data_IF_285156236676
#
_entry.id   IF_285156236676
#
_cell.length_a   1.000
_cell.length_b   1.000
_cell.length_c   1.000
_cell.angle_alpha   90.00
_cell.angle_beta   90.00
_cell.angle_gamma   90.00
#
_symmetry.space_group_name_H-M   'P 1'
#
loop_
_entity.id
_entity.type
_entity.pdbx_description
1 polymer ?
#
# COMPACT_ATOMS: atom_id res chain seq x y z
N UNK A 1 -4.94 0.59 -12.55
CA UNK A 1 -5.65 1.86 -11.33
C UNK A 1 -4.91 2.94 -11.16
N UNK A 2 -5.42 4.10 -10.52
CA UNK A 2 -5.08 5.01 -10.17
C UNK A 2 -5.73 5.93 -9.09
N UNK A 3 -4.82 6.55 -8.21
CA UNK A 3 -4.61 7.05 -6.87
C UNK A 3 -6.15 8.47 -7.71
N UNK A 4 -7.08 8.70 -6.69
CA UNK A 4 -8.19 9.37 -6.50
C UNK A 4 -7.96 10.43 -4.96
N UNK A 5 -8.51 11.34 -5.11
CA UNK A 5 -8.74 12.55 -3.90
C UNK A 5 -9.72 12.11 -2.85
N UNK A 6 -9.14 12.46 -1.58
CA UNK A 6 -9.66 12.25 -0.41
C UNK A 6 -9.95 10.58 -0.11
N UNK A 7 -8.77 10.40 0.02
CA UNK A 7 -8.79 9.13 0.97
C UNK A 7 -9.17 8.93 2.34
N UNK A 8 -9.70 7.60 1.95
CA UNK A 8 -10.63 6.92 3.36
C UNK A 8 -9.97 6.77 4.46
N UNK A 9 -8.84 6.87 4.46
CA UNK A 9 -7.78 6.31 5.40
C UNK A 9 -7.60 7.47 6.40
N UNK A 10 -7.83 8.49 5.76
CA UNK A 10 -7.78 9.82 6.83
C UNK A 10 -8.93 10.10 7.75
N UNK A 11 -9.99 9.55 7.09
CA UNK A 11 -11.06 9.55 8.31
C UNK A 11 -10.86 8.90 9.58
N UNK A 12 -9.99 7.60 9.54
CA UNK A 12 -9.93 7.08 10.62
C UNK A 12 -8.42 7.20 10.77
N UNK A 13 -7.61 7.42 10.25
CA UNK A 13 -6.64 8.03 10.95
C UNK A 13 -5.72 9.66 10.29
N UNK A 14 -6.05 10.46 10.77
CA UNK A 14 -5.45 11.58 10.06
C UNK A 14 -4.47 12.49 9.92
N UNK A 15 -3.40 11.19 10.77
CA UNK A 15 -2.34 11.70 10.60
C UNK A 15 -1.57 11.00 9.10
N UNK A 16 -2.52 10.37 8.27
CA UNK A 16 -1.92 9.24 6.86
C UNK A 16 -1.78 10.51 5.82
N UNK A 17 -0.57 10.60 5.65
CA UNK A 17 0.30 10.59 4.62
C UNK A 17 0.54 12.38 5.15
N UNK A 18 0.41 13.26 6.27
CA UNK A 18 0.32 14.38 6.23
C UNK A 18 1.14 15.09 6.19
N UNK A 19 2.64 13.91 6.52
CA UNK A 19 4.06 14.84 6.24
C UNK A 19 4.48 14.90 4.97
N UNK A 20 3.87 14.49 3.58
CA UNK A 20 4.36 14.29 1.99
C UNK A 20 3.85 15.72 1.75
N UNK A 21 2.94 16.17 2.04
CA UNK A 21 2.16 17.57 2.08
C UNK A 21 3.76 18.76 2.46
N UNK A 22 3.82 18.76 3.75
CA UNK A 22 5.26 19.53 3.77
C UNK A 22 6.54 19.26 2.88
N UNK A 23 6.68 17.81 2.83
CA UNK A 23 7.59 17.55 1.87
C UNK A 23 7.74 17.96 0.52
N UNK A 24 6.28 18.12 -0.06
CA UNK A 24 6.08 18.89 -1.97
C UNK A 24 6.23 20.34 -1.46
N UNK A 25 5.52 21.26 -0.18
CA UNK A 25 5.74 22.39 -0.51
C UNK A 25 7.51 23.00 0.01
N UNK A 26 8.43 21.93 0.00
CA UNK A 26 10.03 22.33 0.09
C UNK A 26 10.30 21.97 -0.90
N UNK A 27 9.95 21.53 -2.08
CA UNK A 27 10.26 20.63 -3.21
C UNK A 27 10.08 22.02 -4.46
N UNK A 28 11.29 21.89 -5.22
CA UNK A 28 12.00 22.83 -6.67
C UNK A 28 10.63 22.54 -7.95
N UNK A 29 9.85 21.23 -7.29
CA UNK A 29 9.24 20.41 -8.44
C UNK A 29 7.65 21.27 -8.16
N UNK A 30 6.86 21.74 -9.51
CA UNK A 30 5.78 21.67 -9.81
C UNK A 30 4.93 21.11 -9.52
N UNK A 31 4.57 20.82 -8.81
CA UNK A 31 3.22 18.96 -8.34
C UNK A 31 2.18 19.69 -8.81
N UNK A 32 1.72 21.21 -9.12
CA UNK A 32 0.72 20.89 -9.92
C UNK A 32 0.74 20.94 -11.21
N UNK A 33 1.52 20.85 -12.00
CA UNK A 33 1.47 20.69 -13.11
C UNK A 33 2.01 18.72 -13.06
N UNK A 34 2.64 18.49 -12.22
CA UNK A 34 2.76 16.84 -12.15
C UNK A 34 1.10 16.36 -12.31
N UNK A 35 0.61 16.62 -10.94
CA UNK A 35 -0.98 16.23 -11.29
C UNK A 35 -1.67 16.37 -12.46
N UNK A 36 -1.66 17.54 -13.19
CA UNK A 36 -2.20 18.19 -14.20
C UNK A 36 -1.66 16.96 -15.32
N UNK A 37 -0.45 16.59 -15.75
CA UNK A 37 -0.24 15.82 -16.86
C UNK A 37 -0.87 14.58 -15.99
N UNK A 38 -0.12 14.07 -14.82
CA UNK A 38 -0.89 12.66 -14.72
C UNK A 38 -2.12 12.25 -15.01
N UNK A 39 -3.36 13.20 -14.58
CA UNK A 39 -4.55 12.96 -15.04
C UNK A 39 -5.10 13.35 -16.42
N UNK A 40 -4.15 13.99 -17.29
CA UNK A 40 -4.72 13.76 -18.29
C UNK A 40 -4.10 12.62 -18.96
N UNK A 41 -2.67 12.19 -18.97
CA UNK A 41 -2.54 10.64 -19.43
C UNK A 41 -3.09 9.69 -18.83
N UNK A 42 -3.91 9.83 -17.42
CA UNK A 42 -4.99 9.21 -17.37
C UNK A 42 -5.85 9.08 -18.36
N UNK A 43 -7.20 9.88 -18.76
CA UNK A 43 -7.83 10.47 -19.67
C UNK A 43 -7.54 9.23 -20.79
N UNK A 44 -6.45 10.22 -21.63
CA UNK A 44 -5.67 9.63 -22.82
C UNK A 44 -5.64 8.26 -22.34
N UNK A 45 -5.22 7.37 -21.72
CA UNK A 45 -5.27 5.87 -21.79
C UNK A 45 -6.57 5.27 -21.59
N UNK A 46 -7.81 6.00 -21.10
CA UNK A 46 -9.13 5.67 -21.15
C UNK A 46 -9.87 5.94 -22.46
N UNK A 47 -9.65 6.84 -23.08
CA UNK A 47 -10.03 6.91 -24.59
C UNK A 47 -9.64 6.47 -25.33
N UNK A 48 -8.11 6.18 -25.87
CA UNK A 48 -7.32 5.72 -27.02
C UNK A 48 -7.19 4.76 -26.84
N UNK A 49 -7.07 3.70 -25.47
CA UNK A 49 -6.17 2.64 -25.40
C UNK A 49 -7.55 1.56 -25.01
N UNK A 50 -6.70 0.22 -25.66
CA UNK A 50 -7.79 -0.91 -25.37
C UNK A 50 -8.01 -1.30 -23.75
N UNK A 51 -6.91 -0.66 -22.42
CA UNK A 51 -6.99 -0.73 -21.05
C UNK A 51 -7.98 -0.43 -20.21
N UNK A 52 -8.43 -1.23 -19.32
CA UNK A 52 -9.42 -0.47 -18.14
C UNK A 52 -9.17 0.84 -17.49
N UNK A 53 -9.25 1.54 -17.21
CA UNK A 53 -8.71 2.52 -16.24
C UNK A 53 -9.90 2.60 -15.01
N UNK A 54 -9.08 2.32 -13.61
CA UNK A 54 -9.90 2.33 -12.52
C UNK A 54 -9.27 3.90 -11.60
N UNK A 55 -10.42 4.57 -11.68
CA UNK A 55 -9.84 5.74 -10.59
C UNK A 55 -11.27 6.07 -10.00
N UNK A 56 -11.40 5.65 -8.70
CA UNK A 56 -12.34 5.76 -7.65
C UNK A 56 -12.62 7.27 -6.78
N UNK A 57 -13.21 7.48 -6.38
CA UNK A 57 -13.08 8.74 -5.65
C UNK A 57 -13.12 7.84 -3.92
N UNK A 58 -12.04 8.43 -3.37
CA UNK A 58 -11.90 8.06 -2.05
C UNK A 58 -11.08 7.19 -1.67
N UNK A 59 -10.42 6.14 -2.81
CA UNK A 59 -9.64 5.01 -2.94
C UNK A 59 -8.20 5.45 -3.62
N UNK A 60 -7.08 4.82 -2.92
CA UNK A 60 -5.96 4.60 -3.68
C UNK A 60 -5.79 3.66 -4.82
N UNK A 61 -5.00 3.56 -5.57
CA UNK A 61 -4.42 2.73 -6.35
C UNK A 61 -4.54 1.31 -6.07
N UNK A 62 -3.83 1.36 -4.99
CA UNK A 62 -3.80 -0.05 -4.25
C UNK A 62 -4.95 -0.95 -3.67
N UNK A 63 -5.74 -0.13 -3.17
CA UNK A 63 -7.10 -0.42 -2.93
C UNK A 63 -7.82 -0.71 -4.25
N UNK A 64 -8.34 -0.45 -5.04
CA UNK A 64 -8.45 -1.13 -6.75
C UNK A 64 -7.24 -2.02 -6.89
N UNK A 65 -6.73 -2.24 -6.43
CA UNK A 65 -5.43 -3.65 -7.56
C UNK A 65 -6.03 -4.63 -5.98
N UNK A 66 -6.22 -4.59 -4.54
CA UNK A 66 -6.15 -5.42 -3.98
C UNK A 66 -7.13 -6.05 -4.05
N UNK A 67 -8.75 -5.49 -4.23
CA UNK A 67 -10.33 -5.66 -4.61
C UNK A 67 -10.08 -6.56 -5.67
N UNK A 68 -9.76 -6.03 -7.16
CA UNK A 68 -9.22 -6.83 -8.31
C UNK A 68 -8.89 -8.29 -8.08
N UNK A 69 -8.04 -8.23 -6.84
CA UNK A 69 -7.42 -9.75 -7.10
C UNK A 69 -8.59 -10.53 -6.16
N UNK A 70 -9.23 -9.88 -4.96
CA UNK A 70 -10.07 -10.91 -4.19
C UNK A 70 -11.19 -11.00 -4.93
N UNK A 71 -11.42 -10.59 -5.89
CA UNK A 71 -12.36 -10.75 -6.89
C UNK A 71 -12.60 -11.97 -7.77
N UNK A 72 -11.07 -12.00 -8.15
CA UNK A 72 -10.39 -13.02 -9.05
C UNK A 72 -10.69 -14.32 -8.20
N UNK A 73 -10.67 -14.13 -6.69
CA UNK A 73 -10.39 -15.24 -6.17
C UNK A 73 -12.19 -16.07 -5.47
N UNK A 74 -13.49 -15.05 -6.13
CA UNK A 74 -14.55 -15.43 -5.22
C UNK A 74 -14.66 -16.34 -6.44
N UNK A 75 -14.89 -15.81 -7.76
CA UNK A 75 -15.68 -16.54 -9.07
C UNK A 75 -15.34 -17.68 -8.76
N UNK A 76 -14.62 -18.75 -8.26
CA UNK A 76 -14.07 -20.12 -7.94
C UNK A 76 -13.09 -20.66 -9.68
N UNK A 77 -12.71 -19.29 -10.30
CA UNK A 77 -11.76 -19.83 -11.19
C UNK A 77 -10.03 -18.96 -10.75
N UNK A 78 -9.59 -18.88 -10.38
CA UNK A 78 -8.37 -18.08 -10.33
C UNK A 78 -7.37 -17.52 -11.60
N UNK A 79 -7.85 -16.53 -11.94
CA UNK A 79 -7.09 -16.31 -13.20
C UNK A 79 -5.31 -15.23 -12.58
N UNK A 80 -4.64 -15.68 -13.27
CA UNK A 80 -3.55 -15.31 -13.40
C UNK A 80 -3.57 -13.95 -13.26
N UNK A 81 -2.36 -13.57 -11.96
CA UNK A 81 -2.87 -11.93 -12.20
C UNK A 81 -1.10 -11.35 -12.01
N UNK A 82 -1.03 -10.52 -12.43
CA UNK A 82 0.54 -9.94 -12.40
C UNK A 82 0.37 -8.41 -12.21
N UNK A 83 0.39 -8.34 -11.07
CA UNK A 83 1.11 -6.24 -10.51
C UNK A 83 2.17 -6.21 -10.47
N UNK A 84 1.87 -4.97 -11.43
CA UNK A 84 3.19 -4.41 -12.24
C UNK A 84 3.46 -3.10 -10.77
N UNK A 85 4.16 -3.98 -9.98
CA UNK A 85 4.34 -2.46 -9.16
C UNK A 85 5.97 -2.92 -8.31
N UNK A 86 6.35 -1.67 -7.80
CA UNK A 86 7.54 -2.00 -7.29
C UNK A 86 7.27 -1.70 -5.48
N UNK A 87 5.86 -1.14 -5.31
CA UNK A 87 5.73 -1.17 -4.42
C UNK A 87 5.66 -2.82 -3.15
N UNK A 88 6.31 -2.64 -1.88
CA UNK A 88 6.15 -3.62 -0.63
C UNK A 88 4.82 -4.41 -0.26
N UNK A 89 3.88 -3.66 -0.37
CA UNK A 89 2.82 -3.19 0.58
C UNK A 89 1.64 -4.39 -0.61
N UNK A 90 2.02 -4.52 -2.36
CA UNK A 90 0.84 -5.94 -2.50
C UNK A 90 2.19 -7.19 -1.93
N UNK A 91 3.14 -7.49 -1.71
CA UNK A 91 3.70 -8.80 -1.08
C UNK A 91 2.68 -9.52 -0.10
N UNK A 92 1.76 -8.92 0.39
CA UNK A 92 0.44 -9.50 1.12
C UNK A 92 -0.48 -10.08 0.33
N UNK A 93 -0.12 -9.80 -1.36
CA UNK A 93 -1.49 -10.46 -1.96
C UNK A 93 -1.39 -11.96 -2.48
N UNK A 94 0.55 -11.64 -2.65
CA UNK A 94 1.32 -12.94 -3.19
C UNK A 94 0.68 -14.35 -2.08
N UNK A 95 -0.44 -14.38 -0.97
CA UNK A 95 -0.49 -15.43 -0.42
C UNK A 95 -1.42 -16.23 -1.16
N UNK A 96 -1.93 -15.80 -2.35
CA UNK A 96 -2.84 -16.50 -3.60
C UNK A 96 -1.89 -16.58 -4.40
N UNK A 97 -1.98 -18.36 -4.76
CA UNK A 97 -0.74 -18.69 -5.83
C UNK A 97 -1.04 -18.12 -6.99
N UNK A 98 -2.04 -17.47 -7.40
CA UNK A 98 -2.30 -16.95 -8.94
C UNK A 98 -1.58 -15.72 -8.93
N UNK A 99 -1.14 -14.84 -8.24
CA UNK A 99 -0.91 -13.82 -7.84
C UNK A 99 0.84 -13.43 -8.03
N UNK A 100 1.21 -12.47 -9.08
CA UNK A 100 2.63 -12.79 -9.27
C UNK A 100 2.95 -10.89 -9.16
N UNK A 101 3.84 -10.75 -8.69
CA UNK A 101 4.45 -9.19 -8.75
C UNK A 101 5.79 -8.86 -9.32
N UNK A 102 5.69 -8.12 -10.21
CA UNK A 102 6.80 -7.31 -11.22
C UNK A 102 7.26 -6.40 -10.62
N UNK A 103 8.79 -5.67 -10.13
CA UNK A 103 9.20 -4.39 -10.35
C UNK A 103 9.38 -3.95 -11.54
N UNK A 104 9.12 -3.27 -12.36
CA UNK A 104 9.48 -2.25 -13.34
C UNK A 104 10.51 -1.25 -12.98
N UNK A 105 11.17 -1.31 -11.94
CA UNK A 105 12.10 -0.25 -11.38
C UNK A 105 13.55 -1.35 -11.29
N UNK A 106 13.16 -2.39 -11.13
CA UNK A 106 14.00 -3.47 -10.37
C UNK A 106 14.27 -4.38 -11.51
N UNK A 107 13.39 -4.56 -12.86
CA UNK A 107 13.33 -5.11 -13.70
C UNK A 107 13.54 -6.82 -12.97
N UNK A 108 12.70 -7.11 -12.05
CA UNK A 108 12.52 -8.65 -11.62
C UNK A 108 11.42 -8.66 -11.28
N UNK A 109 10.74 -10.30 -10.80
CA UNK A 109 9.90 -10.32 -10.09
C UNK A 109 10.19 -10.05 -8.75
N UNK A 110 9.15 -10.18 -7.92
CA UNK A 110 9.08 -9.91 -6.52
C UNK A 110 8.96 -10.87 -5.92
N UNK A 111 9.32 -11.62 -5.07
CA UNK A 111 9.06 -12.71 -4.44
C UNK A 111 8.65 -12.77 -3.05
N UNK A 112 7.33 -13.06 -2.35
CA UNK A 112 7.47 -13.02 -0.79
C UNK A 112 7.28 -14.69 -0.92
N UNK A 113 8.07 -14.96 0.38
CA UNK A 113 7.78 -16.75 1.01
C UNK A 113 6.54 -16.58 1.97
N UNK A 114 6.41 -15.71 2.49
CA UNK A 114 5.91 -15.78 4.04
C UNK A 114 4.89 -14.47 4.03
N UNK A 115 4.24 -14.25 3.20
CA UNK A 115 3.18 -13.17 3.04
C UNK A 115 2.85 -12.87 3.85
N UNK A 116 2.07 -13.47 4.93
CA UNK A 116 1.13 -13.40 5.62
C UNK A 116 2.12 -12.89 7.32
N UNK A 117 3.33 -13.50 7.12
CA UNK A 117 4.27 -13.12 8.03
C UNK A 117 4.32 -11.60 8.01
N UNK A 118 5.15 -11.44 6.61
CA UNK A 118 5.08 -10.19 6.38
C UNK A 118 4.42 -9.10 6.53
N UNK A 119 3.19 -9.28 6.61
CA UNK A 119 2.24 -8.49 6.73
C UNK A 119 1.68 -8.00 8.31
N UNK A 120 1.94 -9.14 9.14
CA UNK A 120 1.74 -8.96 10.54
C UNK A 120 3.05 -8.42 11.31
N UNK A 121 4.22 -8.77 10.52
CA UNK A 121 5.47 -7.70 10.88
C UNK A 121 5.40 -6.08 10.60
N UNK A 122 4.98 -6.13 9.13
CA UNK A 122 4.46 -4.78 8.84
C UNK A 122 3.50 -3.69 9.78
N UNK A 123 2.61 -4.72 9.79
CA UNK A 123 1.39 -4.08 10.78
C UNK A 123 2.31 -3.28 12.15
N UNK A 124 2.86 -4.41 12.46
CA UNK A 124 4.09 -3.68 13.90
C UNK A 124 4.71 -2.97 14.23
N UNK A 125 5.46 -2.51 12.94
CA UNK A 125 6.02 -1.87 12.59
C UNK A 125 5.85 -0.27 12.02
N UNK A 126 4.62 -0.26 11.39
CA UNK A 126 4.04 0.87 10.93
C UNK A 126 4.91 1.57 9.63
N UNK A 127 4.53 1.86 9.00
CA UNK A 127 4.90 2.62 7.61
C UNK A 127 5.19 4.16 7.83
N UNK A 128 6.41 4.29 8.24
CA UNK A 128 7.23 6.16 8.09
C UNK A 128 6.52 6.44 6.80
N UNK A 129 7.26 5.98 5.89
CA UNK A 129 6.22 6.63 4.38
C UNK A 129 4.85 7.15 4.34
N UNK A 130 4.32 6.61 5.00
CA UNK A 130 3.01 6.99 4.83
C UNK A 130 2.26 7.44 6.46
N UNK A 131 3.39 7.67 7.12
CA UNK A 131 3.32 7.99 8.45
C UNK A 131 2.33 7.78 9.69
N UNK A 132 2.50 6.11 9.38
CA UNK A 132 2.16 5.46 10.21
C UNK A 132 2.99 5.24 11.53
N UNK A 133 2.95 5.78 12.69
CA UNK A 133 3.92 4.59 13.48
C UNK A 133 3.87 3.44 13.62
N UNK A 134 5.23 2.92 14.42
CA UNK A 134 5.29 1.45 14.75
C UNK A 134 3.64 1.33 16.07
N UNK A 135 3.47 0.23 16.89
CA UNK A 135 2.53 -0.17 17.83
C UNK A 135 2.62 0.69 18.85
N UNK A 136 4.21 0.57 19.08
CA UNK A 136 4.66 1.39 20.70
C UNK A 136 4.56 2.82 20.50
N UNK A 137 4.15 3.41 19.27
CA UNK A 137 4.30 4.97 19.41
C UNK A 137 3.23 5.43 19.39
N UNK A 138 2.56 6.57 19.60
CA UNK A 138 1.69 7.66 19.30
C UNK A 138 1.48 7.71 17.88
N UNK A 139 -0.23 7.70 17.89
CA UNK A 139 -0.30 8.19 16.13
C UNK A 139 0.58 9.32 15.38
N UNK A 140 0.01 10.64 16.46
CA UNK A 140 0.55 12.02 16.23
C UNK A 140 2.40 12.04 16.09
N UNK A 141 3.39 11.14 16.56
CA UNK A 141 4.57 10.80 16.68
C UNK A 141 5.69 11.63 15.40
N UNK A 142 5.05 11.11 14.48
CA UNK A 142 6.07 11.87 13.13
C UNK A 142 4.86 13.42 12.84
N UNK A 143 3.78 13.47 12.97
CA UNK A 143 3.80 14.96 12.54
C UNK A 143 3.89 16.07 13.70
N UNK A 144 4.46 15.28 15.19
CA UNK A 144 4.89 16.22 15.61
C UNK A 144 6.96 16.24 15.64
N UNK A 145 6.96 15.57 14.51
CA UNK A 145 8.46 15.33 14.66
C UNK A 145 9.32 14.72 15.51
N UNK A 146 8.41 13.79 16.13
CA UNK A 146 9.19 13.03 17.09
C UNK A 146 10.03 11.48 17.20
N UNK A 147 10.75 11.08 17.58
CA UNK A 147 11.07 9.67 16.88
C UNK A 147 10.13 8.37 17.32
N UNK A 148 10.15 7.62 16.84
CA UNK A 148 9.09 5.95 17.10
C UNK A 148 9.80 5.50 18.49
N UNK A 149 9.39 4.83 19.21
CA UNK A 149 10.39 4.09 20.29
C UNK A 149 10.62 2.63 19.35
N UNK A 150 11.77 2.26 19.67
CA UNK A 150 11.94 1.42 19.01
C UNK A 150 11.72 0.14 19.21
N UNK A 151 10.87 -0.57 18.70
CA UNK A 151 10.60 -2.06 18.55
C UNK A 151 11.96 -3.01 17.77
N UNK A 152 12.29 -3.81 18.90
CA UNK A 152 13.25 -5.01 19.07
C UNK A 152 12.45 -6.08 18.30
N UNK A 153 13.41 -6.34 17.48
CA UNK A 153 13.57 -7.64 16.42
C UNK A 153 12.88 -8.88 17.52
N UNK A 154 13.30 -8.89 18.80
CA UNK A 154 12.97 -10.07 19.67
C UNK A 154 11.65 -9.90 20.20
N UNK A 155 11.13 -8.63 20.27
CA UNK A 155 9.79 -8.57 20.85
C UNK A 155 8.69 -8.42 19.38
N UNK A 156 9.21 -7.67 18.33
CA UNK A 156 8.36 -8.61 16.98
C UNK A 156 8.06 -9.82 16.95
N UNK A 157 9.48 -10.60 16.79
CA UNK A 157 8.83 -12.04 16.27
C UNK A 157 8.46 -13.09 17.57
N UNK A 158 8.42 -12.55 18.50
CA UNK A 158 7.31 -13.15 19.29
C UNK A 158 5.73 -12.63 19.21
N UNK A 159 5.31 -11.70 18.80
CA UNK A 159 4.30 -11.04 18.48
C UNK A 159 3.48 -11.64 17.35
N UNK A 160 4.28 -11.90 16.43
CA UNK A 160 4.25 -13.00 15.31
C UNK A 160 4.59 -14.10 15.61
N UNK A 161 4.76 -14.68 16.03
CA UNK A 161 4.59 -16.03 16.60
C UNK A 161 3.92 -16.54 17.57
N UNK A 162 3.14 -15.66 18.77
CA UNK A 162 2.22 -15.49 19.10
C UNK A 162 0.50 -16.45 18.32
N UNK A 163 0.30 -17.80 19.03
CA UNK A 163 -0.83 -18.37 18.00
C UNK A 163 -1.95 -17.60 18.82
N UNK A 164 -1.86 -16.40 19.46
CA UNK A 164 -3.39 -15.91 19.67
C UNK A 164 -2.95 -14.52 18.78
N UNK A 165 -1.99 -14.04 18.44
CA UNK A 165 -2.22 -13.08 17.41
C UNK A 165 -2.43 -13.92 15.99
N UNK A 166 -2.41 -15.01 15.67
CA UNK A 166 -2.96 -15.67 14.53
C UNK A 166 -4.37 -15.78 14.37
N UNK A 167 -5.11 -14.60 14.75
CA UNK A 167 -6.82 -14.62 14.80
C UNK A 167 -7.35 -16.23 14.40
N UNK A 168 -8.46 -16.70 15.24
CA UNK A 168 -8.80 -17.81 14.58
C UNK A 168 -9.88 -17.53 13.16
N UNK A 169 -9.46 -18.24 12.50
CA UNK A 169 -9.43 -18.53 11.08
C UNK A 169 -10.86 -19.23 11.04
N UNK A 170 -12.03 -18.66 11.11
CA UNK A 170 -13.55 -18.76 10.76
C UNK A 170 -13.73 -18.51 9.51
#
# INVERSE_FOLDING_TARGET
>A
CSDAGGNWRKKVFPQYKASRKKTRDKSSVDWTEVFRITSMIREEIRENFPYKVMHIEGCEADDCIAQLVEETQEFGKAEDVMIVSSDKDFAQLQRYSNVKQFSPMGKKFIVEKNPRTTLQEHILQGDTSDGVPNVLSADNTFTEGLRQTPLRKKLRDLLVEDPKSQGDEV
#
